data_IF_032778054724
#
_entry.id   IF_032778054724
#
_cell.length_a   1.000
_cell.length_b   1.000
_cell.length_c   1.000
_cell.angle_alpha   90.00
_cell.angle_beta   90.00
_cell.angle_gamma   90.00
#
_symmetry.space_group_name_H-M   'P 1'
#
loop_
_entity.id
_entity.type
_entity.pdbx_description
1 polymer ?
#
# COMPACT_ATOMS: atom_id res chain seq x y z
N UNK A 1 48.18 -9.88 -50.49
CA UNK A 1 48.09 -8.95 -49.36
C UNK A 1 47.02 -8.24 -49.07
N UNK A 2 45.78 -8.90 -48.92
CA UNK A 2 44.71 -8.70 -48.40
C UNK A 2 44.37 -8.93 -47.17
N UNK A 3 44.70 -7.30 -46.46
CA UNK A 3 44.51 -6.99 -45.05
C UNK A 3 43.37 -5.95 -45.06
N UNK A 4 42.26 -6.01 -45.05
CA UNK A 4 40.99 -5.29 -44.22
C UNK A 4 39.69 -5.19 -44.77
N UNK A 5 39.15 -5.67 -45.07
CA UNK A 5 37.59 -5.65 -44.89
C UNK A 5 36.83 -6.52 -44.13
N UNK A 6 37.70 -6.69 -42.92
CA UNK A 6 36.45 -7.02 -41.71
C UNK A 6 35.82 -5.99 -40.80
N UNK A 7 36.51 -5.17 -40.83
CA UNK A 7 36.40 -4.03 -39.95
C UNK A 7 35.19 -3.06 -39.53
N UNK A 8 34.38 -2.44 -40.56
CA UNK A 8 33.50 -2.25 -40.47
C UNK A 8 31.98 -2.50 -40.45
N UNK A 9 32.12 -3.66 -40.60
CA UNK A 9 30.17 -4.74 -40.31
C UNK A 9 29.71 -4.43 -38.81
N UNK A 10 31.19 -5.20 -38.19
CA UNK A 10 31.18 -5.51 -36.62
C UNK A 10 31.00 -4.16 -35.49
N UNK A 11 31.22 -3.06 -36.27
CA UNK A 11 31.02 -1.97 -35.27
C UNK A 11 29.81 -0.88 -35.67
N UNK A 12 29.22 -1.10 -36.64
CA UNK A 12 27.99 -0.77 -37.16
C UNK A 12 26.82 -1.66 -36.49
N UNK A 13 26.90 -2.92 -36.53
CA UNK A 13 26.31 -3.66 -35.86
C UNK A 13 26.37 -3.70 -34.19
N UNK A 14 27.14 -3.37 -33.40
CA UNK A 14 27.44 -3.13 -31.90
C UNK A 14 26.60 -1.89 -31.73
N UNK A 15 26.96 -1.07 -32.18
CA UNK A 15 26.11 0.63 -32.22
C UNK A 15 24.71 0.29 -32.63
N UNK A 16 24.00 -0.38 -33.00
CA UNK A 16 23.14 -0.49 -33.28
C UNK A 16 22.55 -1.50 -31.84
N UNK A 17 22.79 -2.73 -32.12
CA UNK A 17 22.76 -3.19 -30.57
C UNK A 17 22.76 -2.58 -29.24
N UNK A 18 23.49 -1.52 -28.84
CA UNK A 18 23.94 -1.32 -27.77
C UNK A 18 22.83 0.22 -27.63
N UNK A 19 22.39 0.81 -29.23
CA UNK A 19 21.40 2.05 -28.94
C UNK A 19 19.99 1.28 -28.51
N UNK A 20 19.55 -0.45 -29.17
CA UNK A 20 18.52 -0.48 -28.81
C UNK A 20 18.00 -1.05 -27.49
N UNK A 21 19.71 -1.57 -26.95
CA UNK A 21 19.23 -1.99 -25.37
C UNK A 21 19.26 -0.32 -24.62
N UNK A 22 20.07 0.30 -24.75
CA UNK A 22 19.81 1.69 -23.90
C UNK A 22 18.22 2.33 -24.08
N UNK A 23 17.81 2.28 -25.23
CA UNK A 23 16.25 1.92 -25.82
C UNK A 23 15.19 1.58 -25.16
N UNK A 24 15.56 0.01 -24.69
CA UNK A 24 14.82 -0.75 -23.94
C UNK A 24 14.92 -0.31 -22.77
N UNK A 25 16.28 -0.17 -22.03
CA UNK A 25 16.36 0.32 -20.41
C UNK A 25 15.72 1.42 -20.57
N UNK A 26 15.90 2.44 -21.37
CA UNK A 26 15.30 3.75 -21.10
C UNK A 26 13.92 3.58 -20.93
N UNK A 27 13.36 3.20 -22.03
CA UNK A 27 11.49 2.23 -21.75
C UNK A 27 10.95 1.96 -20.73
N UNK A 28 11.94 1.21 -20.05
CA UNK A 28 11.47 0.33 -19.26
C UNK A 28 11.63 0.75 -17.71
N UNK A 29 12.82 2.39 -17.33
CA UNK A 29 12.75 2.92 -16.28
C UNK A 29 11.77 3.99 -16.78
N UNK A 30 11.33 4.56 -17.62
CA UNK A 30 10.12 5.78 -17.85
C UNK A 30 8.77 4.65 -17.65
N UNK A 31 8.65 3.36 -17.90
CA UNK A 31 7.45 2.69 -17.66
C UNK A 31 7.67 2.69 -16.00
N UNK A 32 8.26 2.39 -15.33
CA UNK A 32 8.54 2.59 -13.90
C UNK A 32 8.22 3.25 -12.69
N UNK A 33 8.53 5.24 -13.62
CA UNK A 33 8.40 6.05 -13.15
C UNK A 33 7.10 6.70 -13.19
N UNK A 34 6.74 5.86 -14.50
CA UNK A 34 5.20 6.54 -14.59
C UNK A 34 4.14 5.70 -14.00
N UNK A 35 4.56 4.29 -13.81
CA UNK A 35 3.78 3.44 -12.80
C UNK A 35 3.69 4.43 -11.65
N UNK A 36 4.89 4.48 -10.90
CA UNK A 36 5.16 5.16 -9.53
C UNK A 36 4.30 6.71 -9.63
N UNK A 37 4.14 7.10 -10.29
CA UNK A 37 3.72 8.63 -10.69
C UNK A 37 2.52 8.74 -10.92
N UNK A 38 1.49 7.45 -11.23
CA UNK A 38 0.21 7.49 -11.23
C UNK A 38 -0.44 6.91 -10.31
N UNK A 39 0.58 6.62 -9.28
CA UNK A 39 -0.35 6.85 -8.10
C UNK A 39 -0.65 7.75 -7.85
N UNK A 40 -2.21 7.61 -7.59
CA UNK A 40 -3.49 9.15 -7.16
C UNK A 40 -3.24 8.93 -5.61
N UNK A 41 -2.33 9.99 -5.65
CA UNK A 41 -2.19 10.73 -4.23
C UNK A 41 -4.17 11.04 -3.80
N UNK A 42 -4.70 9.82 -4.36
CA UNK A 42 -6.18 10.39 -3.49
C UNK A 42 -6.06 10.74 -1.75
N UNK A 43 -7.24 11.35 -1.19
CA UNK A 43 -6.69 11.10 -0.08
C UNK A 43 -7.27 9.94 0.86
N UNK A 44 -6.24 9.07 2.11
CA UNK A 44 -6.35 8.07 2.14
C UNK A 44 -7.48 8.09 3.50
N UNK A 45 -8.33 7.21 3.62
CA UNK A 45 -9.25 7.54 4.75
C UNK A 45 -9.38 6.18 5.41
N UNK A 46 -8.95 5.83 6.46
CA UNK A 46 -9.13 4.44 7.21
C UNK A 46 -10.40 4.12 8.05
N UNK A 47 -10.88 3.40 7.28
CA UNK A 47 -12.47 3.08 8.03
C UNK A 47 -12.44 1.68 9.08
N UNK A 48 -12.76 1.88 10.16
CA UNK A 48 -12.96 0.74 11.21
C UNK A 48 -14.07 0.07 11.26
N UNK A 49 -14.04 -1.21 11.41
CA UNK A 49 -15.38 -1.94 11.19
C UNK A 49 -15.18 -2.29 12.55
N UNK A 50 -15.89 -3.15 13.39
CA UNK A 50 -16.33 -4.14 14.33
C UNK A 50 -17.74 -4.68 13.81
N UNK A 51 -17.56 -6.33 13.67
CA UNK A 51 -19.06 -7.33 13.28
C UNK A 51 -19.43 -6.68 11.74
N UNK A 52 -19.02 -5.88 10.93
CA UNK A 52 -19.61 -5.13 10.18
C UNK A 52 -20.03 -4.13 10.43
N UNK A 53 -20.10 -3.14 11.30
CA UNK A 53 -20.58 -1.93 11.32
C UNK A 53 -19.47 -1.12 11.47
N UNK A 54 -19.41 0.37 10.92
CA UNK A 54 -18.50 0.97 10.77
C UNK A 54 -18.56 1.93 12.00
N UNK A 55 -17.47 1.77 13.31
CA UNK A 55 -17.26 2.36 14.48
C UNK A 55 -16.58 3.91 14.12
N UNK A 56 -15.71 4.09 13.27
CA UNK A 56 -14.68 5.14 12.75
C UNK A 56 -14.05 5.81 11.30
N UNK A 57 -14.03 6.48 11.28
CA UNK A 57 -13.49 7.31 9.85
C UNK A 57 -12.44 8.03 10.79
N UNK A 58 -11.19 7.68 9.76
CA UNK A 58 -10.37 8.39 9.96
C UNK A 58 -9.09 8.58 9.10
N UNK A 59 -9.07 10.23 8.78
CA UNK A 59 -8.21 10.44 7.84
C UNK A 59 -6.96 10.34 7.99
N UNK A 60 -6.00 9.99 7.15
CA UNK A 60 -4.59 9.50 7.01
C UNK A 60 -3.59 10.79 6.33
N UNK A 61 -4.20 11.38 5.85
CA UNK A 61 -3.38 13.12 5.23
C UNK A 61 -3.80 13.95 6.26
N UNK A 62 -2.34 14.77 6.01
CA UNK A 62 -2.34 15.63 7.32
C UNK A 62 -2.29 15.44 8.86
N UNK A 63 -1.75 14.39 9.08
CA UNK A 63 -1.69 14.30 10.59
C UNK A 63 0.03 14.74 10.34
N UNK A 64 0.00 16.10 11.29
CA UNK A 64 0.56 16.93 11.29
C UNK A 64 1.75 16.31 12.92
N UNK A 65 0.85 15.49 13.57
CA UNK A 65 1.24 14.85 14.90
C UNK A 65 1.34 13.28 15.04
N UNK A 66 1.36 12.14 14.83
CA UNK A 66 1.36 11.02 15.69
C UNK A 66 0.40 10.83 16.61
N UNK A 67 -0.63 10.69 16.23
CA UNK A 67 -1.78 10.13 17.56
C UNK A 67 -2.10 8.65 18.01
N UNK A 68 -2.41 8.22 19.10
CA UNK A 68 -3.13 7.01 19.19
C UNK A 68 -4.28 7.33 20.27
N UNK A 69 -5.42 6.58 19.95
CA UNK A 69 -6.77 6.31 20.71
C UNK A 69 -7.01 4.72 20.56
N UNK A 70 -7.76 4.63 21.72
CA UNK A 70 -8.30 3.33 22.28
C UNK A 70 -9.86 3.32 21.79
N UNK A 71 -10.04 2.25 21.28
CA UNK A 71 -11.58 1.53 21.18
C UNK A 71 -12.00 0.25 21.87
N UNK A 72 -12.44 0.54 22.95
CA UNK A 72 -12.67 0.00 24.03
C UNK A 72 -14.24 -1.15 24.06
N UNK A 73 -14.23 -2.25 24.41
CA UNK A 73 -15.32 -3.06 24.08
C UNK A 73 -15.84 -3.57 25.27
N UNK A 74 -16.81 -4.12 25.88
CA UNK A 74 -17.18 -4.58 26.90
C UNK A 74 -15.91 -5.90 27.67
N UNK A 75 -16.02 -6.05 28.56
CA UNK A 75 -15.33 -7.66 29.22
C UNK A 75 -13.92 -7.06 28.87
N UNK A 76 -13.23 -5.81 29.11
CA UNK A 76 -11.60 -5.32 29.32
C UNK A 76 -11.11 -5.37 28.11
N UNK A 77 -12.43 -5.87 26.48
CA UNK A 77 -11.01 -6.10 25.55
C UNK A 77 -10.54 -4.57 24.45
N UNK A 78 -9.64 -4.36 24.24
CA UNK A 78 -9.59 -3.00 23.94
C UNK A 78 -8.91 -3.39 22.66
N UNK A 79 -8.49 -2.38 21.81
CA UNK A 79 -7.95 -2.34 20.55
C UNK A 79 -7.15 -0.45 20.37
N UNK A 80 -6.07 -0.24 20.65
CA UNK A 80 -4.81 0.91 20.53
C UNK A 80 -4.57 0.87 19.55
N UNK A 81 -4.93 2.28 18.84
CA UNK A 81 -4.65 2.47 17.40
C UNK A 81 -3.55 3.84 17.48
N UNK A 82 -2.62 3.70 16.60
CA UNK A 82 -1.81 4.54 16.21
C UNK A 82 -2.03 5.31 14.96
N UNK A 83 -1.99 6.36 14.75
CA UNK A 83 -2.43 7.05 13.46
C UNK A 83 -1.24 8.00 12.75
N UNK A 84 -0.38 8.19 11.88
CA UNK A 84 0.41 8.50 11.34
C UNK A 84 0.32 9.10 9.94
N UNK A 85 1.09 10.33 9.70
CA UNK A 85 0.58 10.73 8.01
C UNK A 85 0.86 9.76 7.11
N UNK A 86 0.12 8.98 6.24
CA UNK A 86 -0.06 8.02 5.37
C UNK A 86 -0.25 6.65 5.85
N UNK A 87 -0.27 6.44 7.14
CA UNK A 87 0.00 5.16 7.81
C UNK A 87 -0.77 5.04 8.94
N UNK A 88 -1.37 3.96 9.03
CA UNK A 88 -1.92 3.44 10.83
C UNK A 88 -2.08 1.89 11.09
N UNK A 89 -1.67 1.41 12.61
CA UNK A 89 -1.85 0.38 13.06
C UNK A 89 -2.06 0.42 14.23
N UNK A 90 -2.39 -1.38 14.40
CA UNK A 90 -3.27 -1.17 15.65
C UNK A 90 -1.66 -1.43 16.46
N UNK A 91 -1.61 -0.51 17.83
CA UNK A 91 0.02 -0.35 18.83
C UNK A 91 -0.09 -1.43 19.60
N UNK A 92 -1.47 -1.80 19.98
CA UNK A 92 -1.73 -2.85 21.76
C UNK A 92 -2.96 -3.12 21.27
N UNK A 93 -3.57 -4.28 21.72
CA UNK A 93 -4.84 -5.15 21.67
C UNK A 93 -5.23 -5.88 23.03
N UNK A 94 -6.14 -6.02 23.50
CA UNK A 94 -6.36 -7.12 24.70
C UNK A 94 -6.29 -8.48 23.63
N UNK A 95 -6.06 -9.10 22.80
CA UNK A 95 -5.96 -10.39 21.77
C UNK A 95 -4.74 -10.79 22.59
N UNK A 96 -4.82 -12.54 22.95
CA UNK A 96 -3.93 -12.70 23.03
C UNK A 96 -2.56 -12.92 22.51
N UNK A 97 -2.71 -13.27 21.29
CA UNK A 97 -2.01 -13.54 20.40
C UNK A 97 -1.17 -12.26 19.68
N UNK A 98 -2.08 -11.32 19.93
CA UNK A 98 -1.53 -9.53 19.41
C UNK A 98 -0.99 -10.14 17.24
N UNK A 99 -1.60 -10.36 17.33
CA UNK A 99 -1.33 -10.68 15.17
C UNK A 99 -1.31 -9.55 14.80
N UNK A 100 -2.52 -9.34 15.23
CA UNK A 100 -2.91 -7.74 14.99
C UNK A 100 -2.33 -6.22 14.96
N UNK A 101 -1.30 -6.23 16.02
CA UNK A 101 -0.09 -5.58 16.35
C UNK A 101 1.38 -6.29 15.43
N UNK A 102 0.97 -6.86 15.62
CA UNK A 102 2.30 -7.63 14.35
C UNK A 102 2.15 -7.52 12.81
N UNK A 103 0.99 -7.08 13.09
CA UNK A 103 1.17 -6.96 10.77
C UNK A 103 1.24 -5.34 10.95
N UNK A 104 1.98 -4.11 11.74
CA UNK A 104 2.41 -3.34 11.75
C UNK A 104 1.56 -2.30 11.03
N UNK A 105 2.20 -1.46 10.36
CA UNK A 105 2.11 -0.45 9.67
C UNK A 105 0.94 -0.78 8.20
N UNK A 106 -0.07 -0.07 8.07
CA UNK A 106 -0.84 0.03 6.55
C UNK A 106 -0.58 0.87 6.14
N UNK A 107 -0.57 1.29 4.88
CA UNK A 107 -0.69 2.73 4.28
C UNK A 107 -1.01 2.79 2.73
N UNK A 108 -1.83 1.51 2.23
CA UNK A 108 -2.71 1.02 1.19
C UNK A 108 -3.62 0.27 1.18
N UNK A 109 -4.48 0.65 0.28
CA UNK A 109 -5.90 -0.23 0.28
C UNK A 109 -5.87 -1.88 0.63
N UNK A 110 -4.61 -2.78 -0.05
CA UNK A 110 -4.49 -3.88 -0.37
C UNK A 110 -4.59 -4.68 0.63
N UNK A 111 -4.19 -4.17 1.67
CA UNK A 111 -4.24 -5.27 3.32
C UNK A 111 -5.22 -4.52 4.04
N UNK A 112 -5.86 -5.01 4.52
CA UNK A 112 -6.47 -4.67 5.93
C UNK A 112 -5.81 -5.30 6.83
N UNK A 113 -6.11 -4.70 8.13
CA UNK A 113 -5.61 -5.41 9.85
C UNK A 113 -6.68 -5.89 9.80
N UNK A 114 -6.64 -7.46 10.63
CA UNK A 114 -7.83 -7.66 11.14
C UNK A 114 -7.05 -8.04 12.67
N UNK A 115 -8.16 -7.76 13.72
CA UNK A 115 -8.10 -8.31 14.93
C UNK A 115 -9.55 -9.37 14.77
N UNK A 116 -9.35 -10.45 14.64
CA UNK A 116 -10.16 -12.06 14.91
C UNK A 116 -10.89 -11.93 16.44
N UNK A 117 -9.94 -12.23 17.69
CA UNK A 117 -10.16 -11.68 18.61
C UNK A 117 -11.59 -10.78 19.06
N UNK A 118 -11.17 -9.60 18.45
CA UNK A 118 -11.85 -9.14 19.27
C UNK A 118 -13.32 -7.94 17.80
N UNK A 119 -12.72 -8.74 16.84
CA UNK A 119 -13.71 -9.05 15.65
C UNK A 119 -13.72 -7.16 15.02
N UNK A 120 -12.25 -6.49 14.77
CA UNK A 120 -11.93 -5.36 14.54
C UNK A 120 -11.28 -5.33 13.28
N UNK A 121 -11.90 -4.66 11.91
CA UNK A 121 -11.28 -4.89 10.78
C UNK A 121 -10.85 -3.37 10.52
N UNK A 122 -9.68 -3.10 9.75
CA UNK A 122 -8.98 -1.46 9.50
C UNK A 122 -8.92 -1.81 7.78
N UNK A 123 -9.58 -0.80 7.05
CA UNK A 123 -9.42 -1.16 5.83
C UNK A 123 -8.94 0.35 5.61
N UNK A 124 -7.56 0.47 4.58
CA UNK A 124 -8.03 2.46 4.02
C UNK A 124 -8.33 1.96 2.83
N UNK A 125 -9.23 3.35 1.99
CA UNK A 125 -10.00 3.59 1.15
C UNK A 125 -9.15 4.34 0.67
N UNK A 126 -9.09 4.76 -0.95
CA UNK A 126 -8.60 6.49 -1.53
C UNK A 126 -9.87 6.72 -1.68
N UNK A 127 -9.32 7.85 -1.49
CA UNK A 127 -10.81 9.34 -2.47
C UNK A 127 -11.24 8.87 -3.76
N UNK A 128 -12.20 8.53 -4.44
CA UNK A 128 -12.28 8.01 -5.63
C UNK A 128 -12.54 6.44 -6.04
N UNK A 129 -12.15 5.86 -4.87
CA UNK A 129 -13.25 4.46 -4.72
C UNK A 129 -13.91 4.41 -4.17
N UNK A 130 -15.24 3.62 -4.46
CA UNK A 130 -16.51 3.82 -3.67
C UNK A 130 -16.03 2.78 -2.33
N UNK A 131 -16.74 3.15 -1.30
CA UNK A 131 -16.41 2.45 -0.34
C UNK A 131 -16.95 0.74 -0.33
N UNK A 132 -16.65 0.00 -0.27
CA UNK A 132 -16.88 -1.29 -0.42
C UNK A 132 -18.14 -1.82 0.43
N UNK A 133 -19.09 -1.61 -0.17
CA UNK A 133 -20.08 -1.84 0.53
C UNK A 133 -19.84 -3.48 0.85
N UNK A 134 -20.15 -4.09 1.93
CA UNK A 134 -19.86 -5.24 2.66
C UNK A 134 -21.01 -5.97 2.33
N UNK A 135 -21.95 -5.42 0.67
CA UNK A 135 -23.14 -6.47 0.34
C UNK A 135 -22.44 -7.76 -0.90
N UNK A 136 -21.22 -8.19 -0.69
CA UNK A 136 -20.94 -9.33 -1.32
C UNK A 136 -20.28 -10.57 -1.17
N UNK A 137 -21.01 -10.20 0.16
CA UNK A 137 -20.33 -12.08 0.15
C UNK A 137 -21.78 -12.95 0.47
N UNK A 138 -22.39 -13.40 -0.57
CA UNK A 138 -23.47 -14.24 -0.41
C UNK A 138 -22.84 -16.22 -0.30
N UNK A 139 -22.87 -16.84 0.59
CA UNK A 139 -22.68 -18.14 0.21
C UNK A 139 -23.01 -18.80 -0.37
#
# INVERSE_FOLDING_TARGET
RDRSVSRGLGDVYKRQVVAVIVLLVGASVASIIYMKSGKNDGRKTAYIYRDNELLRTVSLDDVNNPYTFRIEYGDGEYNDILVENGKIKIADASCPDKLCVNMGYISEPLMPITCLPNHLVIRIVNDGEESPSLDGVVY
#
